data_IF_831578408992
#
_entry.id   IF_831578408992
#
_cell.length_a   1.000
_cell.length_b   1.000
_cell.length_c   1.000
_cell.angle_alpha   90.00
_cell.angle_beta   90.00
_cell.angle_gamma   90.00
#
_symmetry.space_group_name_H-M   'P 1'
#
loop_
_entity.id
_entity.type
_entity.pdbx_description
1 polymer ?
#
# COMPACT_ATOMS: atom_id res chain seq x y z
N UNK A 1 -8.42 0.48 -8.69
CA UNK A 1 -8.90 -0.75 -7.91
C UNK A 1 -7.79 -0.60 -6.82
N UNK A 2 -7.83 -1.71 -5.88
CA UNK A 2 -7.11 -2.04 -4.91
C UNK A 2 -6.08 -2.97 -5.91
N UNK A 3 -5.77 -3.29 -6.48
CA UNK A 3 -4.66 -3.98 -7.39
C UNK A 3 -4.23 -2.71 -8.22
N UNK A 4 -4.62 -1.87 -8.81
CA UNK A 4 -3.38 -1.06 -9.35
C UNK A 4 -2.32 -0.38 -8.57
N UNK A 5 -3.39 0.47 -6.97
CA UNK A 5 -2.62 0.90 -5.66
C UNK A 5 -1.39 -0.33 -5.61
N UNK A 6 -1.81 -1.16 -5.32
CA UNK A 6 -0.78 -2.34 -5.03
C UNK A 6 0.68 -2.11 -6.10
N UNK A 7 -0.03 -2.23 -7.32
CA UNK A 7 1.41 -2.19 -8.66
C UNK A 7 1.81 -1.21 -8.89
N UNK A 8 1.18 -0.21 -8.49
CA UNK A 8 1.93 0.99 -8.30
C UNK A 8 2.82 1.49 -7.09
N UNK A 9 2.29 0.45 -5.73
CA UNK A 9 3.36 0.93 -4.55
C UNK A 9 4.66 0.03 -4.99
N UNK A 10 4.49 -1.00 -6.09
CA UNK A 10 5.40 -2.61 -6.34
C UNK A 10 6.07 -1.31 -7.37
N UNK A 11 5.69 -0.75 -8.02
CA UNK A 11 6.73 -0.01 -9.14
C UNK A 11 7.79 0.62 -8.07
N UNK A 12 7.49 1.21 -7.01
CA UNK A 12 8.07 1.82 -6.49
C UNK A 12 9.12 1.29 -5.09
N UNK A 13 8.87 0.18 -5.37
CA UNK A 13 9.64 -0.50 -4.14
C UNK A 13 9.11 -0.82 -3.12
N UNK A 14 7.65 -0.85 -2.70
CA UNK A 14 6.81 -1.01 -1.42
C UNK A 14 6.18 -1.92 -1.56
N UNK A 15 6.12 -3.06 -1.07
CA UNK A 15 5.53 -4.16 -0.65
C UNK A 15 4.36 -4.53 0.29
N UNK A 16 3.11 -4.00 -0.79
CA UNK A 16 2.00 -3.84 0.34
C UNK A 16 1.39 -5.57 -0.04
N UNK A 17 0.47 -6.00 0.31
CA UNK A 17 -0.60 -6.88 0.50
C UNK A 17 -1.81 -6.14 0.41
N UNK A 18 -2.49 -6.41 -0.66
CA UNK A 18 -3.69 -6.03 -0.92
C UNK A 18 -4.92 -7.39 -0.77
N UNK A 19 -5.63 -7.00 -0.04
CA UNK A 19 -6.99 -8.12 0.80
C UNK A 19 -7.60 -8.03 0.15
N UNK A 20 -8.33 -9.11 -0.73
CA UNK A 20 -9.83 -9.38 -1.24
C UNK A 20 -10.95 -10.09 -0.93
N UNK A 21 -11.99 -10.38 -1.02
CA UNK A 21 -12.69 -11.61 -0.94
C UNK A 21 -11.81 -12.95 -1.99
N UNK A 22 -11.78 -14.55 -1.16
CA UNK A 22 -13.07 -14.05 0.75
C UNK A 22 -11.86 -13.89 1.63
N UNK A 23 -11.13 -13.39 1.70
CA UNK A 23 -10.37 -13.43 3.11
C UNK A 23 -10.97 -11.81 3.61
N UNK A 24 -11.54 -10.83 3.08
CA UNK A 24 -12.27 -9.90 3.18
C UNK A 24 -13.79 -10.04 2.65
N UNK A 25 -15.13 -9.29 3.35
CA UNK A 25 -16.03 -9.08 2.73
C UNK A 25 -15.85 -8.93 1.33
N UNK A 26 -16.94 -8.59 0.80
CA UNK A 26 -16.72 -8.19 -0.50
C UNK A 26 -17.75 -6.57 -0.52
N UNK A 27 -16.32 -6.20 -1.53
CA UNK A 27 -16.65 -4.56 -1.16
C UNK A 27 -16.25 -3.77 0.36
N UNK A 28 -15.20 -4.95 0.85
CA UNK A 28 -14.71 -4.45 1.80
C UNK A 28 -13.05 -4.64 1.64
N UNK A 29 -12.79 -4.46 0.25
CA UNK A 29 -11.40 -4.57 0.14
C UNK A 29 -10.08 -3.53 0.85
N UNK A 30 -9.05 -3.87 1.12
CA UNK A 30 -8.22 -2.93 1.85
C UNK A 30 -6.81 -3.54 1.56
N UNK A 31 -5.75 -2.61 1.64
CA UNK A 31 -4.32 -2.64 1.66
C UNK A 31 -3.47 -2.81 3.20
N UNK A 32 -2.70 -3.55 3.44
CA UNK A 32 -2.58 -3.74 4.58
C UNK A 32 -0.80 -3.91 4.68
N UNK A 33 -0.38 -2.78 5.56
CA UNK A 33 0.89 -2.61 5.61
C UNK A 33 1.42 -3.25 6.46
N UNK A 34 2.13 -3.94 6.73
CA UNK A 34 3.41 -4.63 7.68
C UNK A 34 4.20 -3.81 8.45
N UNK A 35 4.47 -3.18 9.58
CA UNK A 35 5.66 -2.37 10.16
C UNK A 35 6.12 -3.86 11.27
N UNK A 36 7.55 -3.31 10.84
CA UNK A 36 8.21 -4.21 12.12
C UNK A 36 9.24 -2.97 12.95
N UNK A 37 10.18 -3.30 13.49
CA UNK A 37 11.24 -2.31 14.43
C UNK A 37 12.51 -2.22 13.59
N UNK A 38 12.57 -2.77 12.63
CA UNK A 38 13.45 -2.62 11.54
C UNK A 38 13.24 -1.13 10.84
N UNK A 39 12.19 -0.75 10.47
CA UNK A 39 11.92 0.19 9.78
C UNK A 39 12.26 1.68 10.32
N UNK A 40 13.02 2.55 9.75
CA UNK A 40 13.25 3.83 9.80
C UNK A 40 12.45 5.04 10.28
N UNK A 41 12.47 6.04 10.31
CA UNK A 41 11.18 7.01 9.85
C UNK A 41 11.38 7.51 8.53
N UNK A 42 12.55 7.47 7.92
CA UNK A 42 12.68 7.61 6.35
C UNK A 42 11.85 6.61 5.65
N UNK A 43 11.69 5.34 6.28
CA UNK A 43 11.50 4.35 5.12
C UNK A 43 9.84 5.04 5.31
N UNK A 44 9.54 5.12 6.51
CA UNK A 44 7.88 5.20 6.78
C UNK A 44 7.33 6.65 5.91
N UNK A 45 8.00 7.67 5.80
CA UNK A 45 8.05 8.99 5.41
C UNK A 45 8.63 8.35 3.79
N UNK A 46 9.02 7.49 3.25
CA UNK A 46 8.89 7.23 2.08
C UNK A 46 7.84 6.64 1.44
N UNK A 47 7.23 5.77 2.25
CA UNK A 47 5.84 5.15 1.78
C UNK A 47 4.56 6.50 1.67
N UNK A 48 4.77 7.25 3.17
CA UNK A 48 3.58 7.88 3.08
C UNK A 48 3.89 9.24 1.56
N UNK A 49 5.42 9.61 1.50
CA UNK A 49 4.99 10.29 0.25
C UNK A 49 4.47 9.50 -1.59
N UNK A 50 5.03 8.70 -1.24
CA UNK A 50 4.47 7.80 -2.73
C UNK A 50 2.82 7.44 -2.45
N UNK A 51 2.28 7.30 -1.63
CA UNK A 51 0.75 7.29 -0.91
C UNK A 51 0.54 8.86 -1.52
N UNK A 52 0.99 9.88 -1.27
CA UNK A 52 0.01 11.12 -1.06
C UNK A 52 -0.10 11.72 -2.99
N UNK A 53 1.59 11.18 -3.61
CA UNK A 53 1.63 11.41 -5.17
C UNK A 53 0.61 10.48 -6.09
N UNK A 54 0.54 9.27 -5.18
CA UNK A 54 -0.47 8.44 -5.78
C UNK A 54 -1.90 9.01 -6.23
N UNK A 55 -2.54 9.66 -4.88
CA UNK A 55 -3.91 10.04 -4.65
C UNK A 55 -3.36 11.47 -5.76
N UNK A 56 -2.71 12.25 -5.99
CA UNK A 56 -2.42 13.40 -6.95
C UNK A 56 -2.68 13.16 -8.24
N UNK A 57 -2.37 12.09 -8.81
CA UNK A 57 -1.97 11.95 -10.12
C UNK A 57 -3.18 10.22 -10.55
N UNK A 58 -3.97 9.93 -9.76
CA UNK A 58 -4.85 8.77 -9.73
C UNK A 58 -6.26 9.54 -9.17
#
# INVERSE_FOLDING_TARGET
QTADMVNYLTEHGIMATGLNFPVVPKGAEEIRFQINGNHTEADIDYVINVLKQYKETH
#
